data_IF_087232055473
#
_entry.id   IF_087232055473
#
_cell.length_a   1.000
_cell.length_b   1.000
_cell.length_c   1.000
_cell.angle_alpha   90.00
_cell.angle_beta   90.00
_cell.angle_gamma   90.00
#
_symmetry.space_group_name_H-M   'P 1'
#
loop_
_entity.id
_entity.type
_entity.pdbx_description
1 polymer ?
#
# COMPACT_ATOMS: atom_id res chain seq x y z
N UNK A 1 45.37 73.12 -17.11
CA UNK A 1 45.31 72.46 -15.68
C UNK A 1 43.98 72.38 -15.28
N UNK A 2 43.90 70.94 -14.61
CA UNK A 2 42.55 70.18 -14.63
C UNK A 2 41.74 71.25 -13.29
N UNK A 3 39.86 71.32 -13.73
CA UNK A 3 39.40 71.77 -12.84
C UNK A 3 38.81 70.56 -12.16
N UNK A 4 38.67 71.02 -10.66
CA UNK A 4 38.34 70.18 -9.62
C UNK A 4 36.56 70.42 -9.89
N UNK A 5 35.93 68.98 -9.94
CA UNK A 5 34.94 68.74 -9.75
C UNK A 5 33.97 68.68 -8.27
N UNK A 6 32.38 69.87 -8.29
CA UNK A 6 32.51 69.97 -6.89
C UNK A 6 31.68 68.48 -6.54
N UNK A 7 30.98 68.58 -4.81
CA UNK A 7 30.79 67.38 -4.79
C UNK A 7 29.07 67.24 -4.70
N UNK A 8 28.63 66.12 -4.95
CA UNK A 8 27.40 65.55 -5.55
C UNK A 8 26.20 65.86 -3.79
N UNK A 9 24.85 66.33 -4.44
CA UNK A 9 24.55 66.01 -2.92
C UNK A 9 24.10 65.06 -2.00
N UNK A 10 23.60 65.29 -1.05
CA UNK A 10 23.31 63.85 0.06
C UNK A 10 21.74 63.62 -0.30
N UNK A 11 21.32 62.09 -0.96
CA UNK A 11 19.91 61.97 -0.74
C UNK A 11 19.36 61.64 0.57
N UNK A 12 17.86 62.04 0.94
CA UNK A 12 17.16 61.90 2.38
C UNK A 12 17.40 60.25 2.64
N UNK A 13 17.28 60.51 4.17
CA UNK A 13 17.30 58.93 4.95
C UNK A 13 16.16 58.21 4.90
N UNK A 14 15.56 57.20 4.29
CA UNK A 14 14.10 56.52 4.14
C UNK A 14 13.67 56.29 5.76
N UNK A 15 12.90 56.49 6.20
CA UNK A 15 12.38 55.87 8.07
C UNK A 15 11.98 54.58 7.86
N UNK A 16 12.54 53.67 8.36
CA UNK A 16 12.34 51.97 8.53
C UNK A 16 10.73 51.90 9.11
N UNK A 17 9.81 51.10 8.78
CA UNK A 17 8.71 50.89 9.48
C UNK A 17 8.90 49.65 10.79
N UNK A 18 8.27 50.29 11.67
CA UNK A 18 8.09 49.78 13.16
C UNK A 18 7.79 48.11 12.63
N UNK A 19 8.72 47.56 13.57
CA UNK A 19 8.33 46.02 13.86
C UNK A 19 7.68 46.26 14.60
N UNK A 20 6.01 45.16 14.38
CA UNK A 20 5.00 44.86 15.01
C UNK A 20 5.55 43.41 15.68
N UNK A 21 5.55 43.35 16.99
CA UNK A 21 6.19 42.14 18.01
C UNK A 21 4.90 41.64 17.72
N UNK A 22 4.83 40.27 16.55
CA UNK A 22 3.99 38.96 16.58
C UNK A 22 4.62 38.33 17.68
N UNK A 23 3.54 38.53 19.02
CA UNK A 23 3.58 37.44 20.36
C UNK A 23 3.14 36.31 19.29
N UNK A 24 4.54 35.25 19.70
CA UNK A 24 3.56 33.43 19.31
C UNK A 24 2.80 33.45 20.19
N UNK A 25 1.92 32.89 19.41
CA UNK A 25 0.50 32.03 19.97
C UNK A 25 1.32 31.25 20.44
N UNK A 26 1.19 30.42 21.18
CA UNK A 26 1.97 29.70 21.85
C UNK A 26 0.45 28.08 21.63
N UNK A 27 1.20 27.38 20.28
CA UNK A 27 0.24 26.72 19.79
C UNK A 27 0.24 25.49 20.96
N UNK A 28 -1.44 25.62 21.24
CA UNK A 28 -1.57 24.01 21.90
C UNK A 28 -1.52 22.99 21.18
N UNK A 29 -0.35 22.56 21.73
CA UNK A 29 0.06 21.18 21.40
C UNK A 29 -1.21 20.38 21.16
N UNK A 30 -1.07 20.05 20.68
CA UNK A 30 -2.64 18.42 20.82
C UNK A 30 -1.83 17.51 21.85
N UNK A 31 -2.07 17.83 23.10
CA UNK A 31 -2.11 16.51 24.09
C UNK A 31 -2.58 15.97 23.94
N UNK A 32 -2.40 15.17 22.70
CA UNK A 32 -2.72 13.33 22.43
C UNK A 32 -1.35 12.60 23.33
N UNK A 33 -1.88 12.09 24.60
CA UNK A 33 -1.17 11.43 25.04
C UNK A 33 -0.54 10.34 23.79
N UNK A 34 0.67 10.32 23.71
CA UNK A 34 1.54 9.53 22.77
C UNK A 34 1.11 8.14 23.45
N UNK A 35 0.58 6.73 23.08
CA UNK A 35 0.57 5.80 23.80
C UNK A 35 2.54 5.26 24.31
N UNK A 36 2.76 5.35 25.44
CA UNK A 36 4.07 4.46 25.52
C UNK A 36 4.72 3.18 24.90
N UNK A 37 5.41 2.91 24.50
CA UNK A 37 6.03 1.21 23.41
C UNK A 37 6.07 0.53 24.33
N UNK A 38 5.75 0.48 25.29
CA UNK A 38 5.77 -1.05 26.20
C UNK A 38 4.82 -0.51 27.31
N UNK A 39 4.17 -1.56 28.45
CA UNK A 39 3.56 -1.15 29.27
C UNK A 39 2.72 -1.89 29.88
N UNK A 40 1.69 -2.69 28.64
CA UNK A 40 0.06 -3.14 28.97
C UNK A 40 0.52 -4.73 29.34
N UNK A 41 -0.01 -4.66 30.64
CA UNK A 41 0.25 -5.90 31.43
C UNK A 41 -0.66 -7.21 30.02
N UNK A 42 -1.16 -6.94 29.50
CA UNK A 42 -1.75 -7.68 28.83
C UNK A 42 -1.18 -8.28 27.73
N UNK A 43 0.05 -7.47 27.27
CA UNK A 43 0.58 -8.14 25.74
C UNK A 43 0.82 -9.81 25.68
N UNK A 44 1.06 -10.28 26.38
CA UNK A 44 1.04 -12.23 26.60
C UNK A 44 -0.33 -12.32 26.22
N UNK A 45 -1.15 -12.25 26.69
CA UNK A 45 -2.33 -12.70 26.42
C UNK A 45 -2.82 -12.37 25.02
N UNK A 46 -2.55 -10.99 24.05
CA UNK A 46 -2.86 -10.79 23.09
C UNK A 46 -2.31 -11.30 22.19
N UNK A 47 -1.03 -11.59 22.32
CA UNK A 47 -0.29 -12.24 21.62
C UNK A 47 -0.52 -13.71 21.25
N UNK A 48 -0.73 -14.51 22.98
CA UNK A 48 -1.40 -15.65 22.69
C UNK A 48 -2.69 -16.32 22.04
N UNK A 49 -3.52 -14.76 21.96
CA UNK A 49 -4.60 -15.03 21.05
C UNK A 49 -4.09 -14.97 19.75
N UNK A 50 -3.20 -13.91 19.27
CA UNK A 50 -3.50 -13.58 17.83
C UNK A 50 -2.41 -14.87 17.16
N UNK A 51 -1.46 -15.29 18.04
CA UNK A 51 -0.52 -16.75 17.60
C UNK A 51 -1.81 -17.41 17.47
N UNK A 52 -2.87 -17.79 18.17
CA UNK A 52 -3.84 -19.03 18.21
C UNK A 52 -4.73 -18.93 16.83
N UNK A 53 -4.89 -17.65 16.34
CA UNK A 53 -6.13 -17.43 15.05
C UNK A 53 -7.06 -17.20 16.21
N UNK A 54 -6.62 -16.64 17.24
CA UNK A 54 -8.12 -15.85 18.07
C UNK A 54 -8.82 -14.57 17.62
N UNK A 55 -8.72 -14.28 16.49
CA UNK A 55 -8.56 -12.60 16.19
C UNK A 55 -9.57 -12.00 17.19
N UNK A 56 -11.35 -12.24 16.84
CA UNK A 56 -11.80 -11.76 18.06
C UNK A 56 -11.69 -11.31 19.46
N UNK A 57 -11.30 -12.55 19.64
CA UNK A 57 -10.48 -12.46 21.22
C UNK A 57 -9.20 -11.54 21.74
N UNK A 58 -8.60 -11.84 20.55
CA UNK A 58 -7.54 -10.95 20.64
C UNK A 58 -7.94 -8.92 20.30
N UNK A 59 -8.86 -8.93 19.63
CA UNK A 59 -9.69 -7.52 19.62
C UNK A 59 -10.03 -7.43 21.39
N UNK A 60 -10.84 -8.38 21.82
CA UNK A 60 -11.75 -8.26 23.02
C UNK A 60 -10.41 -7.75 23.91
N UNK A 61 -9.34 -8.54 24.07
CA UNK A 61 -8.29 -8.58 25.20
C UNK A 61 -7.11 -6.96 24.72
N UNK A 62 -7.19 -6.92 23.43
CA UNK A 62 -6.46 -5.31 23.36
C UNK A 62 -7.70 -4.23 23.31
N UNK A 63 -8.54 -4.24 23.63
CA UNK A 63 -9.50 -3.14 24.23
C UNK A 63 -9.06 -1.81 24.77
N UNK A 64 -8.96 -0.85 23.64
CA UNK A 64 -8.39 0.58 24.47
C UNK A 64 -6.86 -0.05 25.33
N UNK A 65 -6.54 -0.61 23.87
CA UNK A 65 -4.84 -0.68 24.17
C UNK A 65 -4.18 0.38 24.93
N UNK A 66 -3.24 -0.16 25.77
CA UNK A 66 -2.29 1.24 26.32
C UNK A 66 -0.72 1.35 26.12
N UNK A 67 -0.53 0.66 25.65
CA UNK A 67 1.12 0.79 24.84
C UNK A 67 0.88 0.35 23.44
N UNK A 68 2.03 0.96 22.80
CA UNK A 68 1.88 0.90 21.25
C UNK A 68 2.50 -1.06 20.98
N UNK A 69 2.92 -1.54 21.77
CA UNK A 69 3.13 -3.21 21.02
C UNK A 69 1.72 -3.79 21.17
N UNK A 70 0.97 -3.14 22.36
CA UNK A 70 -0.55 -4.10 22.16
C UNK A 70 -0.92 -3.33 20.75
N UNK A 71 -1.15 -2.20 20.94
CA UNK A 71 -1.82 -1.75 19.40
C UNK A 71 -1.57 -2.67 18.48
N UNK A 72 0.14 -2.92 18.02
CA UNK A 72 0.30 -3.31 17.20
C UNK A 72 -0.12 -4.33 16.75
N UNK A 73 -0.32 -5.50 18.04
CA UNK A 73 -0.88 -6.76 17.88
C UNK A 73 -2.22 -6.90 17.40
N UNK A 74 -2.87 -5.81 18.21
CA UNK A 74 -4.41 -5.29 17.52
C UNK A 74 -4.49 -5.14 16.57
N UNK A 75 -3.71 -4.89 15.87
CA UNK A 75 -3.84 -4.26 14.52
C UNK A 75 -3.67 -5.36 13.27
N UNK A 76 -2.88 -6.13 13.73
CA UNK A 76 -2.63 -7.75 13.34
C UNK A 76 -4.24 -8.19 13.40
N UNK A 77 -5.02 -8.65 14.39
CA UNK A 77 -6.23 -9.17 14.40
C UNK A 77 -7.14 -8.20 13.82
N UNK A 78 -6.78 -7.29 13.86
CA UNK A 78 -8.31 -6.23 13.16
C UNK A 78 -8.15 -6.19 11.99
N UNK A 79 -6.91 -6.90 11.09
CA UNK A 79 -7.19 -6.85 9.43
C UNK A 79 -7.22 -8.17 9.01
N UNK A 80 -6.94 -9.33 10.08
CA UNK A 80 -7.63 -10.80 9.62
C UNK A 80 -8.76 -10.75 10.35
N UNK A 81 -9.58 -9.88 10.70
CA UNK A 81 -10.97 -9.54 10.89
C UNK A 81 -11.52 -9.02 9.44
N UNK A 82 -10.87 -8.25 8.93
CA UNK A 82 -11.62 -7.44 7.37
C UNK A 82 -11.98 -6.39 7.89
N UNK A 83 -11.13 -5.79 8.67
CA UNK A 83 -10.98 -4.48 9.48
C UNK A 83 -10.10 -3.40 9.19
N UNK A 84 -10.08 -3.15 7.58
CA UNK A 84 -8.06 -2.64 7.15
C UNK A 84 -8.18 -1.40 7.48
N UNK A 85 -9.49 -0.77 8.06
CA UNK A 85 -8.57 0.83 8.55
C UNK A 85 -8.73 1.31 9.75
N UNK A 86 -9.08 0.06 10.74
CA UNK A 86 -8.90 -0.02 11.86
C UNK A 86 -7.17 -0.06 11.96
N UNK A 87 -7.18 -1.14 11.21
CA UNK A 87 -5.59 -2.17 11.37
C UNK A 87 -4.55 -0.99 10.80
N UNK A 88 -5.09 -0.31 9.42
CA UNK A 88 -3.94 1.06 9.36
C UNK A 88 -3.91 2.07 10.13
N UNK A 89 -4.38 2.46 11.14
CA UNK A 89 -4.65 3.41 11.60
C UNK A 89 -3.45 2.63 12.99
N UNK A 90 -3.53 1.75 13.54
CA UNK A 90 -2.85 0.90 14.53
C UNK A 90 -1.69 1.10 13.95
N UNK A 91 -1.17 0.72 13.00
CA UNK A 91 0.29 0.26 12.06
C UNK A 91 0.69 1.61 11.84
N UNK A 92 0.34 2.43 11.63
CA UNK A 92 1.11 3.74 11.53
C UNK A 92 1.15 4.24 12.78
N UNK A 93 0.61 4.06 14.03
CA UNK A 93 0.93 4.16 15.30
C UNK A 93 2.47 3.62 15.31
N UNK A 94 2.29 2.33 15.09
CA UNK A 94 3.34 1.13 15.47
C UNK A 94 4.52 1.59 14.38
N UNK A 95 4.38 2.08 13.38
CA UNK A 95 5.41 2.29 12.44
C UNK A 95 6.48 3.79 12.96
N UNK A 96 5.56 4.47 13.48
CA UNK A 96 6.58 6.15 14.09
C UNK A 96 6.70 5.45 15.80
N UNK A 97 6.31 4.61 16.27
CA UNK A 97 6.35 4.48 17.95
C UNK A 97 7.90 3.66 18.28
N UNK A 98 8.64 3.44 17.79
CA UNK A 98 9.69 3.22 18.21
C UNK A 98 10.11 1.34 19.01
N UNK A 99 9.44 0.83 18.25
CA UNK A 99 9.18 -0.93 18.85
C UNK A 99 10.75 -1.01 18.60
N UNK A 100 11.14 -0.68 17.74
CA UNK A 100 12.83 -1.40 16.80
C UNK A 100 12.28 -1.60 15.51
N UNK A 101 13.36 -1.58 14.51
CA UNK A 101 13.79 -2.33 12.99
C UNK A 101 12.68 -3.07 12.68
N UNK A 102 12.79 -3.92 13.36
CA UNK A 102 11.35 -5.18 12.77
C UNK A 102 10.47 -4.55 12.94
N UNK A 103 9.78 -4.62 14.25
CA UNK A 103 8.04 -4.02 14.05
C UNK A 103 7.89 -2.99 12.94
N UNK A 104 8.79 -1.94 13.25
CA UNK A 104 8.67 -0.53 12.07
C UNK A 104 8.38 -1.18 10.87
N UNK A 105 9.27 -1.99 10.21
CA UNK A 105 9.07 -2.73 8.56
C UNK A 105 7.97 -3.98 9.03
N UNK A 106 7.45 -4.36 9.81
CA UNK A 106 6.36 -5.16 9.80
C UNK A 106 4.75 -4.30 9.71
N UNK A 107 4.88 -3.06 10.91
CA UNK A 107 3.80 -2.37 10.98
C UNK A 107 4.11 -1.69 9.25
N UNK A 108 5.06 -1.37 8.81
CA UNK A 108 4.53 -0.84 6.96
C UNK A 108 4.08 -2.09 6.18
N UNK A 109 4.65 -3.06 6.17
CA UNK A 109 4.10 -4.48 5.55
C UNK A 109 2.27 -4.31 5.95
N UNK A 110 2.37 -4.50 6.80
CA UNK A 110 0.94 -4.74 7.53
C UNK A 110 -0.15 -2.82 6.89
N UNK A 111 0.48 -1.99 6.84
CA UNK A 111 0.09 -0.78 6.25
C UNK A 111 -0.33 -0.91 4.75
N UNK A 112 0.91 -1.73 4.08
CA UNK A 112 0.77 -2.14 2.89
C UNK A 112 -0.31 -3.19 2.22
N UNK A 113 -0.74 -4.52 3.15
CA UNK A 113 -1.51 -4.91 3.01
C UNK A 113 -2.82 -4.51 3.29
N UNK A 114 -3.23 -3.60 4.11
CA UNK A 114 -4.80 -2.78 4.58
C UNK A 114 -4.97 -1.72 3.41
N UNK A 115 -3.43 -1.21 2.98
CA UNK A 115 -3.96 -0.47 1.50
C UNK A 115 -4.38 -1.09 0.50
N UNK A 116 -3.53 -2.36 -0.07
CA UNK A 116 -4.45 -3.50 -1.05
C UNK A 116 -5.64 -3.70 -0.95
N UNK A 117 -6.58 -4.13 0.17
CA UNK A 117 -7.67 -4.76 0.89
C UNK A 117 -8.43 -3.71 0.43
N UNK A 118 -8.04 -2.26 0.22
CA UNK A 118 -8.79 -1.45 0.15
C UNK A 118 -8.84 -0.37 -1.81
N UNK A 119 -8.21 -2.15 -2.83
CA UNK A 119 -7.78 -1.28 -3.28
C UNK A 119 -7.27 0.00 -3.96
N UNK A 120 -6.66 0.59 -2.65
CA UNK A 120 -5.61 1.48 -3.05
C UNK A 120 -4.24 1.06 -3.28
N UNK A 121 -4.23 0.30 -4.47
CA UNK A 121 -2.74 -0.41 -4.96
C UNK A 121 -1.23 0.48 -4.83
N UNK A 122 -1.57 1.75 -5.67
CA UNK A 122 -0.40 2.84 -5.78
C UNK A 122 -0.18 3.02 -4.40
N UNK A 123 -1.07 3.25 -3.55
CA UNK A 123 -0.49 4.10 -2.38
C UNK A 123 0.20 2.75 -1.71
N UNK A 124 -0.16 1.60 -1.78
CA UNK A 124 0.19 0.19 -1.39
C UNK A 124 1.78 -0.07 -1.77
N UNK A 125 1.99 0.14 -3.10
CA UNK A 125 3.12 0.02 -4.42
C UNK A 125 3.83 1.17 -3.58
N UNK A 126 3.57 2.47 -3.10
CA UNK A 126 4.41 3.22 -2.31
C UNK A 126 4.71 3.03 -1.41
N UNK A 127 4.30 2.22 -0.64
CA UNK A 127 4.64 2.20 0.69
C UNK A 127 5.67 1.10 0.82
N UNK A 128 5.55 -0.21 0.07
CA UNK A 128 6.01 -1.06 -0.06
C UNK A 128 7.40 -0.78 -0.75
N UNK A 129 7.57 -0.60 -1.57
CA UNK A 129 8.91 0.22 -1.87
C UNK A 129 10.07 0.92 -1.69
N UNK A 130 9.41 1.82 -0.57
CA UNK A 130 9.95 2.71 0.72
C UNK A 130 10.44 1.47 2.10
N UNK A 131 9.77 0.40 1.55
CA UNK A 131 10.05 -0.41 2.80
C UNK A 131 11.10 -1.43 2.69
N UNK A 132 12.31 -2.01 3.30
CA UNK A 132 12.95 -3.31 3.56
C UNK A 132 12.24 -4.31 3.47
N UNK A 133 10.85 -4.86 2.96
CA UNK A 133 9.98 -5.56 3.18
C UNK A 133 11.61 -7.27 2.92
N UNK A 134 11.10 -8.12 3.75
CA UNK A 134 11.67 -9.82 3.60
C UNK A 134 11.05 -10.36 2.09
N UNK A 135 12.13 -11.11 1.47
CA UNK A 135 11.60 -11.45 0.15
C UNK A 135 9.93 -12.13 0.23
N UNK A 136 9.81 -12.75 1.11
CA UNK A 136 8.43 -13.40 1.32
C UNK A 136 7.55 -12.14 1.39
N UNK A 137 7.33 -11.16 1.82
CA UNK A 137 6.65 -10.17 2.10
C UNK A 137 6.65 -9.50 0.83
N UNK A 138 7.32 -9.48 0.17
CA UNK A 138 7.87 -8.81 -1.09
C UNK A 138 6.90 -9.49 -2.11
N UNK A 139 7.01 -10.70 -2.28
CA UNK A 139 6.27 -11.46 -2.71
C UNK A 139 4.39 -11.35 -3.02
N UNK A 140 4.55 -11.44 -1.73
CA UNK A 140 3.05 -11.34 -0.98
C UNK A 140 2.36 -9.88 -1.62
N UNK A 141 2.98 -9.01 -1.22
CA UNK A 141 2.64 -7.75 -1.61
C UNK A 141 2.96 -7.52 -3.31
N UNK A 142 3.52 -7.94 -4.11
CA UNK A 142 3.76 -7.54 -5.63
C UNK A 142 2.82 -8.62 -5.98
N UNK A 143 2.38 -9.73 -5.79
CA UNK A 143 1.54 -10.48 -6.09
C UNK A 143 0.20 -10.06 -6.52
N UNK A 144 -0.63 -9.16 -4.73
CA UNK A 144 -2.06 -8.54 -5.21
C UNK A 144 -1.57 -7.13 -5.99
N UNK A 145 -0.74 -6.68 -6.00
CA UNK A 145 -0.40 -5.46 -6.75
C UNK A 145 -0.39 -5.73 -8.35
N UNK A 146 0.07 -7.15 -8.82
CA UNK A 146 0.10 -7.15 -10.73
C UNK A 146 -1.21 -7.96 -10.65
N UNK A 147 -1.67 -8.67 -9.90
CA UNK A 147 -3.55 -8.97 -10.39
C UNK A 147 -4.37 -7.80 -9.92
N UNK A 148 -4.27 -6.59 -9.09
CA UNK A 148 -5.39 -5.35 -9.18
C UNK A 148 -4.85 -4.75 -10.05
N UNK A 149 -3.76 -4.39 -10.64
CA UNK A 149 -3.24 -3.50 -11.98
C UNK A 149 -3.51 -4.34 -13.30
N UNK A 150 -3.43 -5.50 -13.37
CA UNK A 150 -3.73 -6.53 -14.64
C UNK A 150 -5.47 -6.53 -14.40
N UNK A 151 -6.03 -6.64 -13.27
CA UNK A 151 -7.53 -6.69 -13.42
C UNK A 151 -7.98 -5.23 -14.45
N UNK A 152 -7.63 -4.24 -13.18
CA UNK A 152 -7.98 -2.79 -13.74
C UNK A 152 -7.50 -2.11 -15.07
N UNK A 153 -6.23 -2.48 -15.66
CA UNK A 153 -5.78 -2.39 -16.70
C UNK A 153 -6.40 -2.71 -17.97
N UNK A 154 -7.37 -4.26 -17.80
CA UNK A 154 -8.21 -5.11 -18.63
C UNK A 154 -9.63 -4.45 -18.55
N UNK A 155 -10.46 -3.87 -17.61
CA UNK A 155 -11.64 -2.97 -17.37
C UNK A 155 -11.41 -1.88 -18.10
N UNK A 156 -10.46 -1.08 -17.94
CA UNK A 156 -9.94 0.07 -18.46
C UNK A 156 -9.55 -0.25 -20.14
N UNK A 157 -9.68 -1.24 -20.91
CA UNK A 157 -9.30 -1.77 -22.12
C UNK A 157 -7.91 -1.44 -22.73
N UNK A 158 -7.07 -1.40 -21.49
CA UNK A 158 -5.41 -1.45 -21.72
C UNK A 158 -5.20 -2.89 -22.05
N UNK A 159 -5.13 -3.59 -22.92
CA UNK A 159 -5.18 -5.08 -22.98
C UNK A 159 -3.30 -5.57 -22.69
N UNK A 160 -2.59 -4.59 -23.83
CA UNK A 160 -1.26 -4.89 -23.97
C UNK A 160 -0.80 -4.70 -22.34
N UNK A 161 -1.46 -3.75 -21.68
CA UNK A 161 -0.60 -3.32 -20.39
C UNK A 161 -1.15 -5.07 -19.41
N UNK A 162 -2.45 -4.98 -19.31
CA UNK A 162 -3.46 -6.24 -18.82
C UNK A 162 -2.48 -7.78 -18.75
N UNK A 163 -2.09 -7.93 -20.21
CA UNK A 163 -0.95 -9.15 -20.37
C UNK A 163 0.40 -8.82 -19.57
N UNK A 164 0.67 -7.72 -19.86
CA UNK A 164 2.31 -7.29 -18.92
C UNK A 164 2.40 -7.82 -17.48
N UNK A 165 1.45 -7.38 -16.91
CA UNK A 165 1.14 -7.22 -15.81
C UNK A 165 0.85 -9.27 -15.49
N UNK A 166 -0.10 -9.34 -15.90
CA UNK A 166 -0.29 -11.20 -15.83
C UNK A 166 1.08 -11.95 -16.15
N UNK A 167 1.25 -12.02 -16.84
CA UNK A 167 3.31 -12.11 -16.92
C UNK A 167 3.81 -11.86 -16.34
N UNK A 168 4.22 -10.62 -15.97
CA UNK A 168 4.86 -10.36 -14.42
C UNK A 168 4.60 -11.18 -13.31
N UNK A 169 3.13 -11.62 -13.40
CA UNK A 169 2.62 -12.06 -12.19
C UNK A 169 2.84 -13.59 -12.29
N UNK A 170 2.72 -14.24 -13.09
CA UNK A 170 3.23 -15.49 -13.97
C UNK A 170 4.51 -16.17 -13.17
N UNK A 171 5.44 -14.56 -14.17
CA UNK A 171 7.58 -14.81 -13.56
C UNK A 171 7.62 -14.95 -12.15
N UNK A 172 6.66 -14.39 -11.46
CA UNK A 172 6.88 -13.85 -10.04
C UNK A 172 6.48 -15.26 -9.13
N UNK A 173 5.30 -15.81 -9.44
CA UNK A 173 4.51 -16.46 -8.69
C UNK A 173 4.95 -18.14 -9.76
N UNK A 174 5.65 -18.06 -10.66
CA UNK A 174 5.56 -19.49 -11.35
C UNK A 174 4.50 -20.44 -12.20
N UNK A 175 3.22 -19.95 -11.64
CA UNK A 175 1.92 -20.02 -12.17
C UNK A 175 0.83 -19.17 -12.39
N UNK A 176 0.06 -18.84 -13.20
CA UNK A 176 -1.05 -17.78 -13.64
C UNK A 176 -2.15 -18.77 -12.94
N UNK A 177 -3.05 -18.10 -11.72
CA UNK A 177 -4.36 -18.24 -11.53
C UNK A 177 -5.64 -18.24 -12.65
N UNK A 178 -5.92 -19.40 -12.69
CA UNK A 178 -7.03 -19.72 -13.87
C UNK A 178 -7.79 -18.14 -14.21
N UNK A 179 -8.55 -17.66 -12.98
CA UNK A 179 -9.16 -16.50 -13.61
C UNK A 179 -8.49 -15.27 -14.57
N UNK A 180 -6.99 -14.98 -13.88
CA UNK A 180 -6.37 -13.94 -14.32
C UNK A 180 -5.60 -14.63 -15.91
N UNK A 181 -5.57 -15.88 -16.04
CA UNK A 181 -5.53 -17.03 -17.23
C UNK A 181 -6.52 -17.30 -17.98
N UNK A 182 -7.48 -16.76 -17.75
CA UNK A 182 -8.57 -16.03 -18.39
C UNK A 182 -8.82 -15.28 -18.99
N UNK A 183 -8.31 -14.35 -18.37
CA UNK A 183 -8.82 -12.91 -18.36
C UNK A 183 -6.99 -12.46 -19.06
N UNK A 184 -5.89 -12.64 -19.31
CA UNK A 184 -4.93 -12.59 -20.02
C UNK A 184 -5.28 -13.35 -21.88
N UNK A 185 -6.28 -14.44 -21.73
CA UNK A 185 -5.97 -15.05 -23.20
C UNK A 185 -7.54 -14.16 -23.85
N UNK A 186 -8.29 -13.67 -22.89
CA UNK A 186 -9.29 -12.20 -23.27
C UNK A 186 -8.70 -11.28 -23.89
N UNK A 187 -7.38 -10.93 -23.11
CA UNK A 187 -6.94 -9.60 -23.18
C UNK A 187 -6.00 -9.55 -24.82
N UNK A 188 -5.45 -10.77 -24.86
CA UNK A 188 -5.01 -11.62 -25.97
C UNK A 188 -5.93 -11.23 -27.31
N UNK A 189 -7.27 -11.76 -27.31
CA UNK A 189 -8.00 -11.37 -28.05
C UNK A 189 -8.28 -10.08 -28.45
N UNK A 190 -8.51 -9.34 -27.83
CA UNK A 190 -8.98 -8.01 -27.84
C UNK A 190 -8.03 -7.25 -28.41
N UNK A 191 -6.81 -7.96 -27.78
CA UNK A 191 -5.23 -6.90 -28.34
C UNK A 191 -4.85 -7.10 -29.96
N UNK A 192 -5.71 -8.41 -30.46
CA UNK A 192 -6.08 -8.67 -32.10
C UNK A 192 -5.14 -10.19 -32.27
N UNK A 193 -4.34 -10.32 -31.18
CA UNK A 193 -3.60 -11.76 -31.25
C UNK A 193 -4.25 -12.77 -30.89
N UNK A 194 -5.23 -13.30 -31.45
CA UNK A 194 -5.99 -14.47 -32.15
C UNK A 194 -4.87 -15.75 -32.04
N UNK A 195 -4.07 -15.04 -32.39
CA UNK A 195 -3.30 -17.24 -32.34
C UNK A 195 -3.05 -17.46 -31.10
N UNK A 196 -2.51 -16.77 -30.03
CA UNK A 196 -2.19 -16.47 -29.02
C UNK A 196 -3.47 -16.58 -27.84
N UNK A 197 -4.28 -16.28 -28.12
CA UNK A 197 -5.61 -16.28 -27.36
C UNK A 197 -6.13 -17.43 -27.65
N UNK A 198 -6.49 -17.92 -28.49
CA UNK A 198 -6.94 -19.42 -28.83
C UNK A 198 -5.98 -20.51 -28.48
N UNK A 199 -4.61 -19.86 -28.52
CA UNK A 199 -3.30 -21.39 -27.90
C UNK A 199 -4.20 -21.47 -26.15
N UNK A 200 -4.20 -20.27 -25.40
CA UNK A 200 -4.26 -20.14 -24.23
C UNK A 200 -5.64 -20.55 -24.00
N UNK A 201 -6.63 -19.93 -24.68
CA UNK A 201 -8.12 -21.01 -24.18
C UNK A 201 -8.05 -22.35 -24.30
N UNK A 202 -7.52 -22.50 -25.40
CA UNK A 202 -6.93 -24.47 -25.43
C UNK A 202 -6.29 -25.06 -24.60
N UNK A 203 -5.69 -24.44 -23.86
CA UNK A 203 -4.64 -24.68 -22.51
C UNK A 203 -5.44 -25.12 -21.65
N UNK A 204 -6.39 -23.72 -21.43
CA UNK A 204 -7.14 -23.91 -20.26
C UNK A 204 -8.64 -24.43 -20.42
N UNK A 205 -9.19 -25.02 -21.45
CA UNK A 205 -10.15 -25.82 -21.78
C UNK A 205 -9.30 -27.26 -21.30
N UNK A 206 -8.43 -27.53 -21.84
CA UNK A 206 -7.71 -29.31 -22.15
C UNK A 206 -7.21 -29.35 -20.34
N UNK A 207 -7.11 -28.62 -19.26
CA UNK A 207 -7.27 -28.60 -18.32
C UNK A 207 -8.58 -28.45 -17.72
N UNK A 208 -9.28 -27.43 -17.78
CA UNK A 208 -10.62 -27.59 -17.42
C UNK A 208 -11.97 -26.91 -18.27
N UNK A 209 -12.36 -27.96 -18.93
CA UNK A 209 -14.13 -27.37 -19.93
C UNK A 209 -14.90 -26.56 -19.25
N UNK A 210 -14.84 -25.31 -19.30
CA UNK A 210 -15.61 -24.19 -19.13
C UNK A 210 -16.48 -23.90 -19.95
N UNK A 211 -17.64 -23.39 -19.57
CA UNK A 211 -18.54 -22.03 -20.86
C UNK A 211 -17.81 -21.05 -21.37
N UNK A 212 -16.59 -20.52 -20.34
CA UNK A 212 -15.80 -19.21 -20.37
C UNK A 212 -14.67 -19.88 -21.27
N UNK A 213 -14.28 -20.88 -21.38
CA UNK A 213 -13.38 -21.51 -21.92
C UNK A 213 -13.47 -21.65 -23.58
N UNK A 214 -14.37 -22.69 -24.03
CA UNK A 214 -15.73 -22.68 -24.82
C UNK A 214 -15.61 -21.48 -25.66
N UNK A 215 -16.66 -20.56 -24.97
CA UNK A 215 -16.48 -19.16 -25.71
C UNK A 215 -15.03 -18.74 -26.10
N UNK A 216 -14.51 -18.80 -25.65
CA UNK A 216 -12.78 -18.08 -25.86
C UNK A 216 -12.43 -18.49 -27.00
N UNK A 217 -12.41 -20.03 -27.30
CA UNK A 217 -12.43 -20.82 -28.29
C UNK A 217 -12.83 -20.29 -29.59
N UNK A 218 -14.27 -20.35 -29.44
CA UNK A 218 -15.15 -19.80 -30.65
C UNK A 218 -14.76 -18.50 -30.96
N UNK A 219 -14.22 -17.63 -30.02
CA UNK A 219 -14.21 -16.32 -30.00
C UNK A 219 -12.94 -15.93 -31.03
N UNK A 220 -11.90 -16.53 -30.76
CA UNK A 220 -10.63 -16.80 -31.15
C UNK A 220 -10.06 -17.36 -33.03
N UNK A 221 -11.53 -18.23 -33.03
CA UNK A 221 -11.53 -19.15 -34.32
C UNK A 221 -12.05 -18.31 -35.32
N UNK A 222 -12.87 -16.80 -34.82
CA UNK A 222 -13.17 -16.16 -35.84
C UNK A 222 -12.12 -14.83 -36.33
#
# INVERSE_FOLDING_TARGET
AEPQAAPAPRAPAAQAPARVATTPLRGVAPSGRSLPARGDGRLRQVQAAAAAGANAQCIALSNGARSLDVLYERSWCAYNLDRPLEALAGFRAAERGGLGAEVQRDARFGMTLSFLAQNMTEEAARVAAATDLTQQQRIEVETIILDQRGTRAYEMKQYSRAIAFFDAYEQLTGTLRRDLAILRAYAYLNDGDRVTARQQFQLLNDQLATSETRNGLRAASR
#
